data_IF_135090530379
#
_entry.id   IF_135090530379
#
_cell.length_a   1.000
_cell.length_b   1.000
_cell.length_c   1.000
_cell.angle_alpha   90.00
_cell.angle_beta   90.00
_cell.angle_gamma   90.00
#
_symmetry.space_group_name_H-M   'P 1'
#
loop_
_entity.id
_entity.type
_entity.pdbx_description
1 polymer ?
#
# COMPACT_ATOMS: atom_id res chain seq x y z
N UNK A 1 -18.01 -27.47 43.07
CA UNK A 1 -17.50 -26.99 41.89
C UNK A 1 -17.39 -25.78 41.71
N UNK A 2 -16.50 -24.83 42.03
CA UNK A 2 -16.20 -23.40 42.26
C UNK A 2 -17.02 -22.61 41.66
N UNK A 3 -17.48 -21.35 41.76
CA UNK A 3 -18.65 -20.73 40.87
C UNK A 3 -18.11 -19.20 40.93
N UNK A 4 -17.69 -18.32 40.19
CA UNK A 4 -16.96 -16.89 40.26
C UNK A 4 -18.39 -16.14 40.00
N UNK A 5 -19.12 -15.30 40.32
CA UNK A 5 -20.11 -14.00 39.92
C UNK A 5 -21.52 -15.25 39.27
N UNK A 6 -21.54 -16.43 39.82
CA UNK A 6 -22.67 -16.89 39.47
C UNK A 6 -22.60 -18.15 38.20
N UNK A 7 -20.90 -18.21 38.05
CA UNK A 7 -20.78 -18.44 36.53
C UNK A 7 -19.67 -19.90 36.88
N UNK A 8 -19.37 -21.41 35.83
CA UNK A 8 -18.79 -22.23 36.27
C UNK A 8 -17.58 -21.54 36.03
N UNK A 9 -16.58 -22.08 37.14
CA UNK A 9 -14.97 -21.20 37.24
C UNK A 9 -13.78 -21.38 35.66
N UNK A 10 -14.39 -22.53 35.29
CA UNK A 10 -14.11 -22.79 33.60
C UNK A 10 -14.76 -21.99 32.95
N UNK A 11 -15.55 -21.32 32.51
CA UNK A 11 -15.94 -20.36 31.50
C UNK A 11 -15.18 -18.89 32.08
N UNK A 12 -15.10 -18.34 33.58
CA UNK A 12 -14.54 -17.40 33.58
C UNK A 12 -12.97 -17.49 33.18
N UNK A 13 -12.34 -18.71 33.48
CA UNK A 13 -10.72 -19.02 32.93
C UNK A 13 -10.72 -18.68 30.91
N UNK A 14 -11.77 -19.48 30.68
CA UNK A 14 -11.87 -19.29 29.03
C UNK A 14 -12.06 -18.12 28.79
N UNK A 15 -12.96 -17.16 29.63
CA UNK A 15 -13.48 -15.87 28.97
C UNK A 15 -11.89 -15.01 29.09
N UNK A 16 -11.24 -14.88 30.45
CA UNK A 16 -10.08 -14.62 30.59
C UNK A 16 -8.89 -14.77 29.53
N UNK A 17 -8.51 -16.49 29.36
CA UNK A 17 -7.88 -16.07 28.32
C UNK A 17 -7.99 -16.07 26.84
N UNK A 18 -9.36 -15.95 26.25
CA UNK A 18 -9.72 -15.34 25.42
C UNK A 18 -9.73 -13.93 24.71
N UNK A 19 -10.02 -12.88 26.46
CA UNK A 19 -9.87 -11.74 26.46
C UNK A 19 -8.08 -10.96 26.62
N UNK A 20 -6.79 -11.99 27.07
CA UNK A 20 -5.99 -12.12 27.02
C UNK A 20 -4.96 -12.32 25.82
N UNK A 21 -6.05 -13.68 24.88
CA UNK A 21 -5.28 -13.72 23.60
C UNK A 21 -5.88 -12.32 22.66
N UNK A 22 -6.75 -12.17 22.92
CA UNK A 22 -7.61 -10.93 21.77
C UNK A 22 -6.93 -9.59 22.65
N UNK A 23 -6.33 -9.38 23.74
CA UNK A 23 -5.23 -8.06 23.58
C UNK A 23 -4.40 -8.43 23.21
N UNK A 24 -3.54 -9.34 22.78
CA UNK A 24 -1.88 -9.97 22.28
C UNK A 24 -2.11 -9.77 20.89
N UNK A 25 -3.56 -10.26 20.53
CA UNK A 25 -3.64 -9.96 18.99
C UNK A 25 -3.90 -8.50 18.30
N UNK A 26 -5.03 -7.42 19.74
CA UNK A 26 -5.30 -6.15 19.47
C UNK A 26 -4.34 -5.55 19.68
N UNK A 27 -3.27 -5.82 20.42
CA UNK A 27 -2.15 -5.03 19.93
C UNK A 27 -1.18 -5.09 18.95
N UNK A 28 -1.50 -5.99 18.17
CA UNK A 28 -0.51 -6.06 16.88
C UNK A 28 -2.11 -5.76 15.68
N UNK A 29 -3.54 -5.00 16.22
CA UNK A 29 -4.30 -5.34 15.04
C UNK A 29 -4.31 -3.51 14.86
N UNK A 30 -4.12 -3.36 16.44
CA UNK A 30 -4.49 -1.53 16.38
C UNK A 30 -3.10 -0.55 16.79
N UNK A 31 -2.26 -1.40 17.49
CA UNK A 31 -0.85 -0.17 17.41
C UNK A 31 -0.82 -0.58 15.71
N UNK A 32 -0.71 0.27 14.97
CA UNK A 32 0.42 0.41 13.79
C UNK A 32 1.42 0.93 14.04
N UNK A 33 2.41 -0.06 13.54
CA UNK A 33 4.37 0.33 14.16
C UNK A 33 4.38 1.98 14.21
N UNK A 34 4.87 2.18 15.51
CA UNK A 34 5.95 3.75 15.20
C UNK A 34 7.53 3.86 14.82
N UNK A 35 7.67 2.67 14.12
CA UNK A 35 8.98 2.49 14.36
C UNK A 35 9.40 2.67 12.58
N UNK A 36 10.31 3.67 12.24
CA UNK A 36 10.60 4.07 10.42
C UNK A 36 11.15 2.91 9.98
N UNK A 37 11.61 2.48 10.97
CA UNK A 37 12.90 1.38 9.92
C UNK A 37 11.74 -0.10 9.87
N UNK A 38 11.24 -0.41 10.63
CA UNK A 38 10.45 -1.58 9.91
C UNK A 38 9.04 -0.70 9.74
N UNK A 39 8.78 -0.09 9.81
CA UNK A 39 7.25 0.55 8.52
C UNK A 39 8.22 0.33 6.81
N UNK A 40 9.33 0.90 6.59
CA UNK A 40 10.00 0.83 5.62
C UNK A 40 9.79 -0.77 5.21
N UNK A 41 10.71 -1.65 5.95
CA UNK A 41 10.86 -3.23 5.56
C UNK A 41 9.34 -3.49 5.83
N UNK A 42 8.29 -2.93 5.72
CA UNK A 42 6.95 -4.06 5.44
C UNK A 42 6.59 -3.18 4.51
N UNK A 43 6.84 -1.88 3.99
CA UNK A 43 6.01 -1.41 3.36
C UNK A 43 7.50 -2.11 1.59
N UNK A 44 8.40 -2.05 1.74
CA UNK A 44 8.86 -2.94 0.67
C UNK A 44 8.59 -4.71 0.72
N UNK A 45 8.55 -5.03 1.44
CA UNK A 45 8.15 -6.42 1.84
C UNK A 45 6.79 -6.22 0.81
N UNK A 46 5.58 -5.61 1.11
CA UNK A 46 4.73 -5.50 0.91
C UNK A 46 4.73 -5.39 -0.83
N UNK A 47 5.97 -4.05 -1.84
CA UNK A 47 5.86 -3.98 -3.03
C UNK A 47 6.71 -5.30 -3.61
N UNK A 48 7.43 -5.87 -3.15
CA UNK A 48 8.06 -7.22 -3.83
C UNK A 48 6.89 -8.17 -3.67
N UNK A 49 5.62 -7.88 -2.83
CA UNK A 49 4.60 -9.45 -2.68
C UNK A 49 3.63 -9.05 -4.04
N UNK A 50 3.09 -7.62 -3.95
CA UNK A 50 2.48 -6.69 -5.12
C UNK A 50 3.22 -7.82 -6.71
N UNK A 51 4.31 -7.07 -7.11
CA UNK A 51 5.26 -7.58 -8.01
C UNK A 51 5.01 -9.08 -8.24
N UNK A 52 5.47 -9.78 -7.36
CA UNK A 52 5.32 -11.38 -7.49
C UNK A 52 3.68 -12.03 -7.95
N UNK A 53 2.82 -11.04 -7.34
CA UNK A 53 1.55 -11.35 -7.37
C UNK A 53 0.92 -10.93 -9.26
N UNK A 54 1.52 -9.60 -9.49
CA UNK A 54 1.62 -9.10 -11.04
C UNK A 54 1.63 -10.09 -12.48
N UNK A 55 3.06 -10.76 -11.86
CA UNK A 55 4.12 -11.61 -12.70
C UNK A 55 2.82 -12.73 -13.27
N UNK A 56 1.87 -13.36 -12.49
CA UNK A 56 0.58 -14.20 -12.89
C UNK A 56 -0.28 -13.96 -14.05
N UNK A 57 -0.47 -12.13 -13.90
CA UNK A 57 -1.46 -11.84 -14.91
C UNK A 57 -0.90 -12.18 -16.18
N UNK A 58 -2.47 -12.90 -16.71
CA UNK A 58 -1.49 -13.00 -18.37
C UNK A 58 -1.45 -14.35 -18.48
N UNK A 59 -0.67 -15.13 -17.17
CA UNK A 59 -0.58 -16.13 -17.20
C UNK A 59 -1.57 -17.93 -16.76
N UNK A 60 -0.55 -18.97 -16.51
CA UNK A 60 -1.73 -19.85 -16.82
C UNK A 60 -2.50 -19.73 -15.55
N UNK A 61 -2.01 -19.18 -14.35
CA UNK A 61 -2.26 -18.79 -12.65
C UNK A 61 -3.09 -17.61 -12.71
N UNK A 62 -3.06 -16.91 -13.23
CA UNK A 62 -4.29 -15.57 -13.68
C UNK A 62 -5.51 -16.12 -13.37
N UNK A 63 -6.60 -15.93 -12.10
CA UNK A 63 -7.91 -15.90 -12.19
C UNK A 63 -8.51 -14.87 -11.82
N UNK A 64 -10.19 -14.98 -11.39
CA UNK A 64 -10.46 -13.78 -10.75
C UNK A 64 -10.42 -13.01 -9.42
N UNK A 65 -9.98 -14.37 -8.72
CA UNK A 65 -9.61 -14.56 -7.29
C UNK A 65 -8.09 -14.26 -6.82
N UNK A 66 -7.14 -14.49 -8.31
CA UNK A 66 -6.00 -13.96 -7.97
C UNK A 66 -6.02 -12.22 -8.38
N UNK A 67 -7.00 -11.46 -9.61
CA UNK A 67 -7.01 -10.68 -10.37
C UNK A 67 -7.81 -9.59 -8.77
N UNK A 68 -8.66 -10.32 -7.77
CA UNK A 68 -9.72 -9.67 -6.43
C UNK A 68 -8.17 -9.30 -5.34
N UNK A 69 -7.31 -10.31 -5.21
CA UNK A 69 -6.37 -10.95 -4.06
C UNK A 69 -5.22 -9.33 -4.91
N UNK A 70 -5.13 -9.42 -6.16
CA UNK A 70 -4.29 -7.92 -6.64
C UNK A 70 -5.18 -7.06 -6.06
N UNK A 71 -6.47 -6.51 -6.73
CA UNK A 71 -7.01 -5.44 -6.19
C UNK A 71 -6.78 -4.35 -4.80
N UNK A 72 -7.08 -6.02 -3.43
CA UNK A 72 -7.38 -5.88 -2.33
C UNK A 72 -5.70 -5.80 -1.30
N UNK A 73 -4.69 -5.84 -2.05
CA UNK A 73 -3.33 -5.88 -1.76
C UNK A 73 -3.06 -4.69 -2.07
N UNK A 74 -2.87 -4.03 -3.02
CA UNK A 74 -3.00 -2.96 -4.04
C UNK A 74 -3.28 -1.93 -2.50
N UNK A 75 -4.57 -1.68 -2.03
CA UNK A 75 -5.58 -0.72 -1.22
C UNK A 75 -4.30 -0.67 0.02
N UNK A 76 -4.13 -2.36 0.36
CA UNK A 76 -3.32 -2.14 1.78
C UNK A 76 -1.61 -1.32 1.70
N UNK A 77 -1.35 -2.08 0.53
CA UNK A 77 -0.02 -0.89 0.56
C UNK A 77 0.13 0.33 0.19
N UNK A 78 -1.17 0.65 -0.34
CA UNK A 78 -1.67 2.61 -0.29
C UNK A 78 -1.83 2.64 0.97
N UNK A 79 -2.55 2.60 2.04
CA UNK A 79 -2.71 2.97 2.91
C UNK A 79 -1.19 2.26 3.84
N UNK A 80 -0.71 1.74 3.54
CA UNK A 80 0.61 1.64 4.71
C UNK A 80 1.46 2.46 4.24
N UNK A 81 1.66 3.11 3.26
CA UNK A 81 2.22 4.15 2.39
C UNK A 81 2.03 5.29 3.35
N UNK A 82 0.58 5.62 3.44
CA UNK A 82 -0.03 6.69 4.21
C UNK A 82 0.21 6.82 5.29
N UNK A 83 0.62 5.43 6.27
CA UNK A 83 0.32 5.47 7.39
C UNK A 83 2.10 5.64 8.20
N UNK A 84 2.66 5.29 6.89
CA UNK A 84 4.02 5.72 7.27
C UNK A 84 4.47 6.92 6.87
N UNK A 85 3.86 7.25 6.17
CA UNK A 85 4.05 9.40 5.54
C UNK A 85 3.42 10.12 7.07
N UNK A 86 2.51 9.53 7.89
CA UNK A 86 2.19 10.05 8.48
C UNK A 86 2.78 10.04 9.87
N UNK A 87 3.54 8.98 10.17
CA UNK A 87 4.40 8.50 11.46
C UNK A 87 5.89 9.07 11.23
N UNK A 88 6.26 9.72 9.91
CA UNK A 88 7.79 10.14 9.78
C UNK A 88 7.29 11.51 10.00
N UNK A 89 6.52 11.96 9.01
CA UNK A 89 5.93 13.86 9.22
C UNK A 89 6.33 14.21 10.67
N UNK A 90 5.09 13.36 11.01
CA UNK A 90 5.04 13.72 13.18
C UNK A 90 6.39 13.95 13.42
N UNK A 91 7.56 13.13 13.53
CA UNK A 91 8.59 12.73 14.09
C UNK A 91 9.91 13.68 13.51
N UNK A 92 9.54 14.08 12.09
CA UNK A 92 10.39 15.43 11.84
C UNK A 92 10.05 16.61 12.29
N UNK A 93 8.45 16.85 12.21
CA UNK A 93 8.04 18.23 13.24
C UNK A 93 8.20 18.15 14.47
N UNK A 94 8.24 17.18 15.35
CA UNK A 94 8.70 16.79 16.45
C UNK A 94 10.22 17.14 16.63
N UNK A 95 11.08 16.37 16.24
CA UNK A 95 12.38 16.53 16.44
C UNK A 95 13.36 18.40 15.64
N UNK A 96 11.86 19.30 15.40
CA UNK A 96 12.39 20.46 14.73
C UNK A 96 12.01 21.73 15.65
N UNK A 97 11.41 20.81 17.11
CA UNK A 97 11.46 21.77 18.16
C UNK A 97 12.32 21.47 19.30
N UNK A 98 13.13 20.55 18.85
CA UNK A 98 14.49 20.09 19.90
C UNK A 98 15.78 20.14 18.88
N UNK A 99 16.69 21.01 19.83
CA UNK A 99 17.58 21.39 18.79
C UNK A 99 18.74 20.97 18.64
N UNK A 100 18.72 19.53 18.13
CA UNK A 100 19.78 18.22 17.86
C UNK A 100 19.75 17.33 17.03
N UNK A 101 18.64 16.34 16.59
CA UNK A 101 18.56 15.35 16.02
C UNK A 101 18.14 15.64 14.09
N UNK A 102 18.81 15.79 13.74
CA UNK A 102 18.75 15.95 12.24
C UNK A 102 19.18 15.38 10.97
N UNK A 103 20.01 14.30 11.36
CA UNK A 103 21.22 12.49 10.40
C UNK A 103 20.04 11.80 10.29
N UNK A 104 19.37 10.70 10.91
CA UNK A 104 18.76 9.87 10.78
C UNK A 104 17.49 9.61 10.16
N UNK A 105 16.53 10.48 10.64
CA UNK A 105 15.19 10.68 10.40
C UNK A 105 15.52 11.11 8.67
N UNK A 106 16.25 11.89 8.56
CA UNK A 106 16.34 12.01 6.82
C UNK A 106 16.86 10.61 6.06
N UNK A 107 17.41 9.77 6.43
CA UNK A 107 17.84 8.66 5.90
C UNK A 107 16.56 7.91 5.33
N UNK A 108 15.77 7.85 6.62
CA UNK A 108 14.31 7.00 6.95
C UNK A 108 13.32 7.53 5.77
N UNK A 109 13.38 8.95 5.84
CA UNK A 109 12.73 9.28 4.56
C UNK A 109 12.82 9.10 3.22
N UNK A 110 14.14 9.87 3.05
CA UNK A 110 14.80 9.04 1.71
C UNK A 110 14.37 7.78 1.06
N UNK A 111 14.71 7.14 2.06
CA UNK A 111 14.35 5.10 2.05
C UNK A 111 12.64 5.24 1.50
N UNK A 112 11.93 5.75 2.62
CA UNK A 112 10.56 5.87 2.00
C UNK A 112 10.21 6.33 0.45
N UNK A 113 10.48 7.96 0.26
CA UNK A 113 10.24 7.98 -0.90
C UNK A 113 10.93 7.32 -2.16
N UNK A 114 11.95 6.90 -1.95
CA UNK A 114 12.83 5.62 -3.15
C UNK A 114 11.22 4.65 -3.21
N UNK A 115 10.80 4.26 -2.09
CA UNK A 115 10.18 2.83 -2.13
C UNK A 115 8.87 3.36 -2.57
N UNK A 116 8.10 4.54 -2.08
CA UNK A 116 7.34 4.92 -2.96
C UNK A 116 7.33 5.27 -4.05
N UNK A 117 8.39 5.49 -4.83
CA UNK A 117 8.52 5.85 -6.24
C UNK A 117 8.78 4.63 -6.78
N UNK A 118 9.86 3.35 -6.11
CA UNK A 118 9.12 1.97 -6.69
C UNK A 118 7.92 1.75 -6.96
N UNK A 119 6.79 1.80 -6.10
CA UNK A 119 5.39 1.27 -6.01
C UNK A 119 4.54 2.12 -6.78
N UNK A 120 4.81 3.41 -7.15
CA UNK A 120 4.26 3.92 -8.39
C UNK A 120 4.55 3.59 -9.66
N UNK A 121 5.68 3.19 -9.76
CA UNK A 121 5.61 2.81 -11.27
C UNK A 121 5.21 1.40 -11.23
N UNK A 122 5.05 0.53 -10.31
CA UNK A 122 4.42 -0.63 -10.11
C UNK A 122 2.89 -0.78 -10.56
N UNK A 123 2.56 0.10 -9.57
CA UNK A 123 1.20 1.18 -9.67
C UNK A 123 0.55 1.28 -11.42
N UNK A 124 1.28 1.99 -12.28
CA UNK A 124 1.41 2.19 -13.27
C UNK A 124 1.55 1.27 -14.35
N UNK A 125 2.37 0.65 -13.86
CA UNK A 125 2.39 -1.45 -14.69
C UNK A 125 1.20 -2.18 -14.42
N UNK A 126 1.14 -2.16 -13.31
CA UNK A 126 -0.46 -3.15 -12.70
C UNK A 126 -1.84 -2.13 -13.75
N UNK A 127 -1.87 -1.02 -13.66
CA UNK A 127 -2.87 -0.58 -15.29
C UNK A 127 -2.72 -1.03 -16.40
N UNK A 128 -1.40 -0.76 -16.71
CA UNK A 128 -1.14 -1.36 -17.91
C UNK A 128 -1.24 -2.69 -18.39
N UNK A 129 -1.27 -3.53 -17.37
CA UNK A 129 -1.49 -5.34 -17.49
C UNK A 129 -3.01 -5.14 -17.09
N UNK A 130 -3.96 -4.75 -16.55
CA UNK A 130 -5.38 -4.83 -16.31
C UNK A 130 -5.97 -4.33 -17.61
N UNK A 131 -5.35 -3.55 -18.23
CA UNK A 131 -5.61 -2.92 -19.73
C UNK A 131 -5.61 -3.92 -20.50
N UNK A 132 -4.52 -4.51 -20.83
CA UNK A 132 -3.91 -4.73 -22.33
C UNK A 132 -4.71 -6.78 -22.24
N UNK A 133 -4.76 -7.00 -20.68
CA UNK A 133 -4.85 -8.31 -20.04
C UNK A 133 -6.41 -8.60 -19.62
N UNK A 134 -7.42 -8.09 -19.95
CA UNK A 134 -8.98 -8.11 -19.43
C UNK A 134 -9.32 -9.42 -18.88
N UNK A 135 -9.62 -9.09 -18.04
CA UNK A 135 -10.24 -11.19 -17.08
C UNK A 135 -12.11 -10.90 -16.88
N UNK A 136 -12.88 -11.43 -17.24
CA UNK A 136 -14.32 -11.67 -16.58
C UNK A 136 -14.41 -12.07 -15.39
N UNK A 137 -14.64 -10.74 -14.13
CA UNK A 137 -14.82 -10.94 -13.00
C UNK A 137 -16.74 -11.36 -12.44
N UNK A 138 -17.15 -11.55 -13.26
CA UNK A 138 -18.28 -11.50 -13.73
C UNK A 138 -19.15 -12.74 -12.01
N UNK A 139 -18.59 -13.93 -12.26
CA UNK A 139 -18.45 -15.03 -11.55
C UNK A 139 -18.02 -14.09 -9.83
N UNK A 140 -17.46 -13.94 -9.83
CA UNK A 140 -16.69 -12.88 -8.54
C UNK A 140 -17.49 -12.61 -7.78
N UNK A 141 -18.15 -11.67 -8.96
CA UNK A 141 -19.19 -10.16 -7.83
C UNK A 141 -20.72 -10.94 -7.72
N UNK A 142 -21.01 -11.39 -8.71
CA UNK A 142 -22.69 -12.20 -8.37
C UNK A 142 -22.82 -13.30 -7.10
N UNK A 143 -21.48 -13.60 -6.56
CA UNK A 143 -21.41 -14.40 -5.27
C UNK A 143 -21.23 -13.40 -4.43
N UNK A 144 -20.92 -11.73 -4.28
CA UNK A 144 -20.74 -11.07 -3.26
C UNK A 144 -22.01 -9.93 -3.61
N UNK A 145 -22.53 -10.28 -4.72
CA UNK A 145 -23.84 -8.78 -4.57
C UNK A 145 -25.21 -9.35 -4.23
N UNK A 146 -25.21 -9.59 -2.83
CA UNK A 146 -26.65 -9.85 -2.21
C UNK A 146 -26.56 -9.25 -1.00
N UNK A 147 -27.06 -7.77 -0.33
CA UNK A 147 -27.91 -7.49 -1.14
C UNK A 147 -27.66 -5.75 -1.25
N UNK A 148 -28.64 -5.21 -2.01
CA UNK A 148 -28.59 -3.66 -1.81
C UNK A 148 -27.84 -2.77 -2.45
N UNK A 149 -27.71 -2.43 -3.30
CA UNK A 149 -27.61 -1.19 -3.75
C UNK A 149 -28.95 -0.57 -4.61
N UNK A 150 -29.30 0.78 -4.06
CA UNK A 150 -30.39 1.61 -4.05
C UNK A 150 -30.21 1.93 -5.40
N UNK A 151 -28.94 2.47 -5.64
CA UNK A 151 -28.65 3.29 -6.90
C UNK A 151 -28.75 1.85 -8.63
N UNK A 152 -28.91 1.16 -8.08
CA UNK A 152 -28.99 -0.43 -8.81
C UNK A 152 -30.32 -0.05 -9.83
N UNK A 153 -31.53 -0.34 -8.68
CA UNK A 153 -32.89 -0.21 -8.43
C UNK A 153 -33.28 0.70 -9.02
N UNK A 154 -32.80 2.04 -9.01
CA UNK A 154 -33.14 2.91 -9.43
C UNK A 154 -32.57 3.18 -11.10
N UNK A 155 -31.66 2.67 -11.02
CA UNK A 155 -31.27 2.66 -12.84
C UNK A 155 -32.15 1.83 -13.32
N UNK A 156 -32.38 0.61 -12.76
CA UNK A 156 -33.38 -0.46 -13.79
C UNK A 156 -34.84 -0.40 -13.93
N UNK A 157 -35.60 1.07 -12.82
CA UNK A 157 -36.84 1.18 -13.06
C UNK A 157 -36.68 2.75 -13.95
N UNK A 158 -35.38 3.26 -14.21
CA UNK A 158 -35.69 4.80 -14.82
C UNK A 158 -34.97 4.42 -15.90
N UNK A 159 -34.18 3.37 -16.54
CA UNK A 159 -33.65 3.46 -17.83
C UNK A 159 -33.97 2.04 -18.21
N UNK A 160 -34.64 0.91 -17.82
CA UNK A 160 -34.84 -0.29 -18.32
C UNK A 160 -34.01 -1.02 -18.89
N UNK A 161 -32.96 -0.97 -18.39
CA UNK A 161 -31.46 -1.58 -18.99
C UNK A 161 -30.68 -2.06 -17.35
N UNK A 162 -30.72 -3.31 -17.62
CA UNK A 162 -29.29 -3.57 -16.37
C UNK A 162 -28.22 -2.89 -16.57
N UNK A 163 -27.90 -2.27 -15.57
CA UNK A 163 -26.69 -1.45 -15.76
C UNK A 163 -25.52 -2.55 -15.44
N UNK A 164 -24.81 -3.53 -16.11
CA UNK A 164 -23.57 -4.06 -16.06
C UNK A 164 -22.50 -3.36 -15.99
N UNK A 165 -22.02 -2.91 -14.57
CA UNK A 165 -20.98 -2.76 -14.44
C UNK A 165 -19.87 -3.07 -14.77
N UNK A 166 -19.07 -2.12 -15.56
CA UNK A 166 -17.83 -2.46 -16.37
C UNK A 166 -16.55 -2.23 -14.95
N UNK A 167 -16.43 -3.66 -14.91
CA UNK A 167 -15.45 -4.22 -12.99
C UNK A 167 -13.76 -3.45 -13.76
N UNK A 168 -13.80 -3.94 -15.19
CA UNK A 168 -12.28 -3.42 -15.71
C UNK A 168 -11.82 -1.80 -15.39
N UNK A 169 -13.16 -1.24 -16.24
CA UNK A 169 -12.95 0.12 -16.41
C UNK A 169 -13.11 0.80 -14.73
N UNK A 170 -13.64 -0.01 -13.57
CA UNK A 170 -13.73 0.76 -12.49
C UNK A 170 -12.62 0.52 -12.15
N UNK A 171 -11.87 -0.88 -12.17
CA UNK A 171 -10.25 -1.02 -11.36
C UNK A 171 -9.25 -0.14 -11.89
N UNK A 172 -9.73 0.15 -13.27
CA UNK A 172 -8.59 1.22 -13.92
C UNK A 172 -8.30 2.37 -13.32
N UNK A 173 -9.87 3.16 -12.83
CA UNK A 173 -10.32 4.20 -12.36
C UNK A 173 -9.76 4.17 -10.56
N UNK A 174 -9.55 3.17 -10.31
CA UNK A 174 -9.13 2.94 -8.60
C UNK A 174 -7.77 3.23 -8.57
N UNK A 175 -7.16 2.79 -9.75
CA UNK A 175 -5.70 2.42 -9.73
C UNK A 175 -4.87 3.80 -10.41
N UNK A 176 -5.51 4.08 -10.97
CA UNK A 176 -5.26 6.24 -11.59
C UNK A 176 -5.78 6.85 -10.19
N UNK A 177 -6.61 6.67 -9.45
CA UNK A 177 -6.75 7.23 -8.15
C UNK A 177 -5.27 7.24 -7.19
N UNK A 178 -5.46 5.80 -7.24
CA UNK A 178 -4.20 5.02 -6.14
C UNK A 178 -3.02 5.43 -6.41
N UNK A 179 -2.36 5.69 -7.92
CA UNK A 179 -1.48 6.63 -8.31
C UNK A 179 -1.21 7.96 -7.73
N UNK A 180 -2.52 8.72 -8.57
CA UNK A 180 -2.11 10.44 -7.49
C UNK A 180 -2.32 10.37 -6.32
N UNK A 181 -2.98 9.30 -5.42
CA UNK A 181 -2.65 9.48 -3.95
C UNK A 181 -0.96 9.24 -3.60
N UNK A 182 -0.35 8.25 -4.49
CA UNK A 182 1.14 7.89 -3.98
C UNK A 182 1.77 9.24 -4.12
N UNK A 183 1.45 9.76 -5.65
CA UNK A 183 2.11 11.22 -5.96
C UNK A 183 2.33 11.96 -5.33
N UNK A 184 1.07 12.20 -4.82
CA UNK A 184 0.47 13.75 -3.36
C UNK A 184 1.79 13.07 -2.01
N UNK A 185 1.39 11.90 -1.56
CA UNK A 185 2.50 11.69 -0.58
C UNK A 185 3.98 11.24 -1.04
N UNK A 186 4.41 10.91 -1.86
CA UNK A 186 6.10 11.08 -2.61
C UNK A 186 6.06 12.87 -2.69
N UNK A 187 5.35 13.82 -3.03
CA UNK A 187 5.22 15.43 -3.00
C UNK A 187 5.47 16.03 -1.74
N UNK A 188 4.79 15.29 -0.86
CA UNK A 188 4.68 15.70 0.80
C UNK A 188 6.05 15.47 1.41
N UNK A 189 6.65 13.86 1.13
CA UNK A 189 8.00 13.90 1.83
C UNK A 189 8.90 14.63 0.78
N UNK A 190 9.10 14.98 -0.22
CA UNK A 190 10.13 15.21 -1.25
C UNK A 190 10.51 16.53 -0.14
N UNK A 191 8.96 17.47 -0.02
CA UNK A 191 9.31 18.64 1.02
C UNK A 191 10.19 18.86 2.49
N UNK A 192 10.64 17.50 2.93
CA UNK A 192 11.43 17.84 3.99
C UNK A 192 12.30 16.81 3.67
N UNK A 193 13.02 16.47 3.05
CA UNK A 193 14.27 15.97 2.16
C UNK A 193 15.00 17.33 1.62
N UNK A 194 16.08 17.26 1.91
CA UNK A 194 17.34 18.42 2.21
C UNK A 194 17.80 17.74 0.85
N UNK A 195 17.71 19.00 -0.33
CA UNK A 195 18.05 19.02 -1.47
C UNK A 195 19.67 19.24 -1.63
N UNK A 196 20.53 18.59 -2.24
CA UNK A 196 21.74 18.45 -2.15
C UNK A 196 22.80 20.37 -2.45
N UNK A 197 22.37 20.97 -1.88
CA UNK A 197 22.91 22.66 -1.99
C UNK A 197 24.62 22.12 -2.20
N UNK A 198 25.06 22.61 -3.97
CA UNK A 198 26.36 22.48 -4.35
C UNK A 198 26.18 21.91 -5.61
N UNK A 199 25.67 22.22 -6.75
CA UNK A 199 26.01 22.35 -7.97
C UNK A 199 24.75 23.08 -8.93
N UNK A 200 25.69 24.28 -8.30
CA UNK A 200 25.01 25.50 -9.44
C UNK A 200 25.21 24.85 -11.01
N UNK A 201 24.19 24.73 -11.89
CA UNK A 201 23.99 25.37 -13.76
C UNK A 201 23.55 23.68 -13.83
N UNK A 202 22.21 24.14 -13.54
CA UNK A 202 20.85 23.23 -14.70
C UNK A 202 19.86 23.50 -14.08
N UNK A 203 19.26 24.78 -14.77
CA UNK A 203 17.67 25.01 -14.39
C UNK A 203 17.01 23.77 -14.93
N UNK A 204 15.65 23.31 -14.16
CA UNK A 204 14.81 22.39 -14.63
C UNK A 204 14.95 20.25 -14.31
N UNK A 205 16.10 20.35 -13.69
CA UNK A 205 15.87 18.59 -13.55
C UNK A 205 15.22 18.21 -12.01
N UNK A 206 14.02 18.72 -11.74
CA UNK A 206 12.96 18.11 -10.73
C UNK A 206 13.42 16.51 -10.89
N UNK A 207 14.19 15.73 -9.40
CA UNK A 207 14.33 14.91 -9.17
C UNK A 207 13.67 13.03 -9.79
N UNK A 208 12.97 13.57 -11.08
CA UNK A 208 12.19 12.71 -11.71
C UNK A 208 13.28 12.10 -13.05
N UNK A 209 14.45 12.49 -12.60
CA UNK A 209 15.43 12.06 -13.72
C UNK A 209 16.62 11.97 -13.37
N UNK A 210 17.07 10.75 -12.40
CA UNK A 210 17.61 9.40 -12.09
C UNK A 210 17.69 8.61 -12.85
N UNK A 211 18.06 8.50 -13.81
CA UNK A 211 18.43 7.24 -14.38
C UNK A 211 19.21 6.46 -13.42
N UNK A 212 18.55 5.33 -13.13
CA UNK A 212 19.72 4.55 -12.91
C UNK A 212 20.99 4.09 -13.73
N UNK A 213 22.10 4.85 -13.33
CA UNK A 213 22.96 4.84 -13.58
C UNK A 213 23.66 5.45 -12.16
N UNK A 214 24.62 4.40 -11.06
CA UNK A 214 24.64 4.02 -10.40
C UNK A 214 25.62 5.07 -9.73
N UNK A 215 24.80 5.97 -9.51
CA UNK A 215 25.48 7.26 -8.36
C UNK A 215 25.98 6.10 -7.11
N UNK A 216 26.65 6.69 -6.33
CA UNK A 216 27.58 6.55 -5.34
C UNK A 216 26.27 6.19 -3.94
N UNK A 217 24.95 6.64 -3.90
CA UNK A 217 24.02 6.22 -3.14
C UNK A 217 22.94 5.26 -3.16
N UNK A 218 23.29 4.99 -4.63
CA UNK A 218 22.26 3.71 -5.11
C UNK A 218 23.07 2.53 -4.52
N UNK A 219 24.24 2.64 -4.38
CA UNK A 219 25.39 1.57 -4.00
C UNK A 219 24.98 1.33 -2.01
N UNK A 220 24.67 1.86 -2.00
CA UNK A 220 24.46 2.00 -0.10
C UNK A 220 23.07 1.10 -0.33
N UNK A 221 22.10 0.99 -0.55
CA UNK A 221 21.04 0.81 -0.50
C UNK A 221 20.82 -0.70 -1.00
N UNK A 222 21.62 -1.69 -0.24
CA UNK A 222 21.08 -3.18 -0.96
C UNK A 222 20.14 -3.61 0.17
N UNK A 223 19.65 -2.32 0.84
CA UNK A 223 18.09 -2.58 1.22
C UNK A 223 16.83 -3.25 1.05
N UNK A 224 17.07 -2.33 -0.31
CA UNK A 224 15.48 -2.40 -1.35
C UNK A 224 15.59 -4.23 -2.49
N UNK A 225 14.86 -4.99 -2.48
CA UNK A 225 14.85 -6.21 -3.01
C UNK A 225 13.89 -5.70 -4.19
N UNK A 226 13.54 -4.61 -4.31
CA UNK A 226 13.00 -4.50 -5.43
C UNK A 226 13.45 -3.64 -6.57
N UNK A 227 14.88 -3.01 -6.32
CA UNK A 227 15.43 -2.81 -7.68
C UNK A 227 15.80 -3.55 -8.49
N UNK A 228 15.48 -4.62 -8.06
CA UNK A 228 15.92 -5.92 -9.30
C UNK A 228 14.87 -5.67 -10.36
N UNK A 229 14.99 -5.85 -11.69
CA UNK A 229 14.56 -5.82 -12.70
C UNK A 229 13.83 -7.26 -12.73
N UNK A 230 12.23 -7.41 -12.60
CA UNK A 230 11.75 -8.84 -12.88
C UNK A 230 11.90 -9.11 -14.30
N UNK A 231 12.39 -9.88 -14.96
CA UNK A 231 12.62 -10.82 -15.90
C UNK A 231 10.93 -11.55 -16.44
N UNK A 232 9.87 -10.47 -17.18
CA UNK A 232 8.97 -10.93 -17.40
C UNK A 232 9.31 -11.74 -18.83
N UNK A 233 8.71 -13.83 -18.76
CA UNK A 233 9.21 -14.20 -20.13
C UNK A 233 7.84 -14.17 -20.88
#
# INVERSE_FOLDING_TARGET
MAYVNGFPYEHYRNSAVIAHRLSIYMSNIFLQSKNPQKLILDINAHVALFRDMLIHVGQSKDNPELREKIRKYRHICVDECRHAVDVMTDLVKSASDDDGCSLHDNSHLVSLYNLMQIFSRELIKSYRLIQVMPMDMSKLHENRSRPTNFGNVLGQLLLCKQINPDFRQEELCNIENSVNVIESLIAEVESYIPQPQGLIGDEGKSLSYLPCKETAHVKRNRLFCCISRPKYK
#
